data_IF_148310574638
#
_entry.id   IF_148310574638
#
_cell.length_a   1.000
_cell.length_b   1.000
_cell.length_c   1.000
_cell.angle_alpha   90.00
_cell.angle_beta   90.00
_cell.angle_gamma   90.00
#
_symmetry.space_group_name_H-M   'P 1'
#
loop_
_entity.id
_entity.type
_entity.pdbx_description
1 polymer ?
#
# COMPACT_ATOMS: atom_id res chain seq x y z
N UNK A 1 15.14 21.02 20.33
CA UNK A 1 13.50 20.94 20.40
C UNK A 1 13.14 20.05 19.55
N UNK A 2 13.26 18.42 19.63
CA UNK A 2 13.08 17.85 18.52
C UNK A 2 12.06 16.88 18.90
N UNK A 3 10.75 17.54 18.17
CA UNK A 3 9.31 17.20 18.54
C UNK A 3 9.02 16.34 16.87
N UNK A 4 8.77 15.09 17.20
CA UNK A 4 8.38 13.98 16.12
C UNK A 4 7.20 14.04 16.43
N UNK A 5 6.59 14.36 15.37
CA UNK A 5 4.79 14.39 14.92
C UNK A 5 4.71 13.15 14.07
N UNK A 6 4.08 12.16 14.63
CA UNK A 6 3.74 10.96 14.21
C UNK A 6 2.61 11.74 13.71
N UNK A 7 2.17 11.53 11.98
CA UNK A 7 1.38 12.12 11.34
C UNK A 7 -0.30 11.72 12.14
N UNK A 8 -1.22 12.41 12.27
CA UNK A 8 -2.41 12.15 12.74
C UNK A 8 -3.94 11.85 12.22
N UNK A 9 -3.39 11.12 10.66
CA UNK A 9 -4.01 10.86 10.27
C UNK A 9 -5.02 9.09 10.73
N UNK A 10 -6.52 9.48 10.59
CA UNK A 10 -7.51 8.76 11.49
C UNK A 10 -7.12 7.04 10.23
N UNK A 11 -6.65 6.58 11.17
CA UNK A 11 -6.32 4.79 10.01
C UNK A 11 -4.88 4.83 10.25
N UNK A 12 -3.95 5.54 10.42
CA UNK A 12 -2.62 5.38 10.43
C UNK A 12 -1.74 5.39 11.76
N UNK A 13 -2.74 5.51 12.37
CA UNK A 13 -2.17 5.38 13.82
C UNK A 13 -1.74 4.47 14.62
N UNK A 14 -0.53 3.89 14.71
CA UNK A 14 0.09 2.86 15.35
C UNK A 14 0.62 2.34 14.73
N UNK A 15 0.33 2.33 13.10
CA UNK A 15 1.21 1.08 12.09
C UNK A 15 2.13 1.94 11.60
N UNK A 16 2.54 3.30 11.88
CA UNK A 16 3.84 4.37 11.29
C UNK A 16 4.57 4.27 12.18
N UNK A 17 5.80 4.12 12.06
CA UNK A 17 6.90 4.28 12.28
C UNK A 17 8.45 4.71 11.49
N UNK A 18 8.87 5.73 12.14
CA UNK A 18 10.46 6.24 11.45
C UNK A 18 11.15 4.35 11.16
N UNK A 19 12.02 4.91 10.03
CA UNK A 19 12.92 3.52 9.86
C UNK A 19 14.32 4.21 10.54
N UNK A 20 14.53 5.04 11.64
CA UNK A 20 15.46 5.18 12.01
C UNK A 20 14.81 5.72 13.48
N UNK A 21 15.16 5.86 14.44
CA UNK A 21 14.88 5.93 15.70
C UNK A 21 14.63 7.75 15.81
N UNK A 22 15.79 8.41 15.18
CA UNK A 22 15.87 9.88 15.51
C UNK A 22 16.04 10.36 13.85
N UNK A 23 14.91 10.97 13.49
CA UNK A 23 14.96 11.93 11.91
C UNK A 23 15.83 12.69 11.74
N UNK A 24 16.50 12.62 12.91
CA UNK A 24 17.56 14.04 12.94
C UNK A 24 18.61 13.47 12.37
N UNK A 25 18.84 12.26 11.92
CA UNK A 25 20.29 11.93 11.63
C UNK A 25 19.73 11.47 10.16
N UNK A 26 19.62 12.79 9.62
CA UNK A 26 18.96 13.13 8.44
C UNK A 26 18.39 12.13 7.08
N UNK A 27 17.84 10.88 7.77
CA UNK A 27 16.46 10.24 7.30
C UNK A 27 15.60 10.04 8.41
N UNK A 28 14.68 10.59 7.07
CA UNK A 28 13.24 10.45 7.76
C UNK A 28 11.97 9.51 7.26
N UNK A 29 12.97 8.81 6.44
CA UNK A 29 11.80 7.72 6.00
C UNK A 29 10.62 6.90 7.05
N UNK A 30 9.85 6.70 6.53
CA UNK A 30 8.69 5.87 7.90
C UNK A 30 8.21 4.48 6.80
N UNK A 31 7.89 3.90 8.11
CA UNK A 31 7.47 2.49 7.68
C UNK A 31 6.10 2.34 8.25
N UNK A 32 5.16 2.21 7.03
CA UNK A 32 4.03 2.04 7.46
C UNK A 32 3.24 0.58 7.13
N UNK A 33 3.22 -0.46 8.29
CA UNK A 33 2.68 -1.46 8.56
C UNK A 33 1.29 -2.13 8.39
N UNK A 34 1.27 -3.18 7.48
CA UNK A 34 -0.17 -3.69 7.47
C UNK A 34 -1.11 -2.90 6.86
N UNK A 35 -0.63 -2.55 5.53
CA UNK A 35 -0.84 -1.66 4.52
C UNK A 35 -2.47 -2.04 3.96
N UNK A 36 -3.55 -0.82 3.83
CA UNK A 36 -4.72 -1.41 3.85
C UNK A 36 -4.96 -0.68 2.25
N UNK A 37 -5.79 -1.02 1.29
CA UNK A 37 -6.15 -0.46 0.30
C UNK A 37 -6.58 1.10 0.21
N UNK A 38 -7.25 1.26 1.90
CA UNK A 38 -7.67 2.75 1.93
C UNK A 38 -6.10 3.33 2.11
N UNK A 39 -5.33 2.96 2.53
CA UNK A 39 -4.36 4.14 2.55
C UNK A 39 -3.58 4.18 1.30
N UNK A 40 -4.10 4.06 0.16
CA UNK A 40 -3.92 4.82 -1.14
C UNK A 40 -3.97 6.38 -0.98
N UNK A 41 -3.27 6.69 -1.18
CA UNK A 41 -3.01 8.45 -1.56
C UNK A 41 -1.79 8.83 -1.60
N UNK A 42 -1.78 10.59 -1.76
CA UNK A 42 -0.97 11.09 -1.67
C UNK A 42 -0.04 11.33 -0.34
N UNK A 43 1.02 11.13 -0.30
CA UNK A 43 1.72 11.18 1.04
C UNK A 43 2.82 12.68 0.75
N UNK A 44 3.37 13.34 1.87
CA UNK A 44 4.15 14.32 1.88
C UNK A 44 4.69 14.58 3.12
N UNK A 45 6.11 14.25 2.54
CA UNK A 45 7.02 14.40 3.74
C UNK A 45 7.74 15.99 3.78
N UNK A 46 7.67 16.40 4.85
CA UNK A 46 8.07 17.89 5.04
C UNK A 46 8.90 17.74 6.40
N UNK A 47 10.06 18.33 5.78
CA UNK A 47 11.05 18.12 6.88
C UNK A 47 11.89 19.84 7.13
N UNK A 48 11.81 20.19 8.61
CA UNK A 48 12.13 21.40 8.80
C UNK A 48 13.30 21.39 9.90
N UNK A 49 14.22 22.13 9.25
CA UNK A 49 15.57 23.15 9.87
C UNK A 49 15.35 24.63 10.40
N UNK A 50 15.77 25.21 9.15
CA UNK A 50 15.89 26.20 8.93
C UNK A 50 15.21 26.86 8.02
N UNK A 51 14.79 26.18 6.83
CA UNK A 51 13.90 26.12 5.71
C UNK A 51 12.69 25.01 5.97
N UNK A 52 12.01 24.71 5.03
CA UNK A 52 10.98 23.64 5.17
C UNK A 52 11.32 22.80 3.58
N UNK A 53 11.90 21.61 3.29
CA UNK A 53 11.77 20.77 2.11
C UNK A 53 10.42 19.83 2.59
N UNK A 54 10.28 20.06 0.93
CA UNK A 54 8.94 18.94 1.01
C UNK A 54 9.28 18.39 -0.16
N UNK A 55 8.73 16.97 -0.09
CA UNK A 55 9.04 16.17 -0.92
C UNK A 55 7.79 15.07 -0.96
N UNK A 56 6.60 14.84 -2.25
CA UNK A 56 5.71 14.24 -2.67
C UNK A 56 5.43 12.86 -3.00
N UNK A 57 5.09 11.96 -1.90
CA UNK A 57 4.99 10.78 -3.10
C UNK A 57 3.57 9.90 -2.94
N UNK A 58 3.88 9.24 -4.14
CA UNK A 58 1.98 8.49 -4.76
C UNK A 58 2.14 7.21 -4.04
N UNK A 59 1.26 6.57 -2.79
CA UNK A 59 1.12 5.47 -2.70
C UNK A 59 0.01 4.94 -3.10
N UNK A 60 0.24 3.45 -3.85
CA UNK A 60 -1.14 3.07 -4.58
C UNK A 60 -1.11 1.52 -3.34
N UNK A 61 -1.98 0.86 -2.82
CA UNK A 61 -1.90 -0.27 -2.22
C UNK A 61 -3.28 -1.03 -3.31
N UNK A 62 -2.37 -2.32 -3.94
CA UNK A 62 -3.12 -3.33 -4.82
C UNK A 62 -3.72 -4.32 -3.74
N UNK A 63 -4.67 -5.05 -4.09
CA UNK A 63 -4.97 -5.98 -3.42
C UNK A 63 -4.68 -7.21 -3.76
N UNK A 64 -4.40 -8.63 -3.38
CA UNK A 64 -4.37 -9.43 -4.16
C UNK A 64 -5.63 -9.66 -5.24
N UNK A 65 -5.30 -10.25 -6.29
CA UNK A 65 -5.98 -10.76 -7.07
C UNK A 65 -7.72 -11.43 -6.49
N UNK A 66 -8.43 -11.59 -6.47
CA UNK A 66 -9.47 -12.94 -5.84
C UNK A 66 -9.49 -13.60 -6.64
N UNK A 67 -9.63 -14.95 -5.94
CA UNK A 67 -9.43 -16.38 -6.47
C UNK A 67 -10.73 -16.25 -7.53
N UNK A 68 -9.53 -16.31 -8.60
CA UNK A 68 -11.18 -16.70 -9.57
C UNK A 68 -12.01 -17.97 -9.53
N UNK A 69 -13.14 -17.68 -10.13
CA UNK A 69 -14.30 -18.40 -10.55
C UNK A 69 -13.62 -19.40 -11.87
N UNK A 70 -13.49 -20.24 -11.93
CA UNK A 70 -13.40 -21.18 -13.05
C UNK A 70 -14.23 -22.46 -13.55
N UNK A 71 -14.52 -22.34 -14.24
CA UNK A 71 -15.46 -23.51 -14.60
C UNK A 71 -15.35 -23.96 -16.32
N UNK A 72 -16.00 -25.15 -16.23
CA UNK A 72 -15.98 -25.50 -18.23
C UNK A 72 -17.46 -25.19 -18.59
N UNK A 73 -17.38 -24.90 -20.09
CA UNK A 73 -18.28 -25.00 -21.09
C UNK A 73 -17.73 -26.41 -22.25
N UNK A 74 -19.04 -27.22 -21.75
CA UNK A 74 -19.35 -28.22 -22.92
C UNK A 74 -18.73 -30.08 -22.11
N UNK A 75 -18.94 -30.81 -22.68
CA UNK A 75 -18.65 -31.90 -22.16
C UNK A 75 -17.26 -32.53 -22.19
N UNK A 76 -16.94 -32.62 -20.94
CA UNK A 76 -15.11 -33.21 -20.58
C UNK A 76 -15.23 -34.46 -21.21
N UNK A 77 -15.44 -35.07 -22.26
CA UNK A 77 -15.17 -36.22 -23.15
C UNK A 77 -14.12 -36.33 -23.70
N UNK A 78 -13.19 -37.47 -24.49
CA UNK A 78 -12.44 -36.98 -25.05
C UNK A 78 -12.97 -36.76 -26.67
N UNK A 79 -11.95 -36.19 -26.64
CA UNK A 79 -12.15 -35.80 -28.71
C UNK A 79 -13.40 -34.86 -29.10
N UNK A 80 -14.16 -33.85 -27.90
CA UNK A 80 -15.08 -33.15 -27.79
C UNK A 80 -14.12 -32.06 -27.60
N UNK A 81 -14.93 -30.59 -28.16
CA UNK A 81 -13.87 -29.50 -27.56
C UNK A 81 -15.04 -28.49 -26.46
N UNK A 82 -13.81 -28.02 -25.69
CA UNK A 82 -14.76 -27.72 -24.69
C UNK A 82 -13.91 -25.91 -24.00
N UNK A 83 -14.54 -25.32 -23.65
CA UNK A 83 -14.21 -23.90 -23.38
C UNK A 83 -14.07 -23.87 -21.96
N UNK A 84 -12.29 -23.29 -21.55
CA UNK A 84 -12.35 -23.37 -20.06
C UNK A 84 -12.14 -21.64 -19.88
N UNK A 85 -13.49 -21.02 -19.11
CA UNK A 85 -13.40 -20.28 -18.54
C UNK A 85 -13.14 -19.53 -17.03
N UNK A 86 -12.57 -18.45 -17.20
CA UNK A 86 -12.14 -17.71 -16.13
C UNK A 86 -12.52 -16.56 -14.94
N UNK A 87 -13.07 -16.17 -14.08
CA UNK A 87 -13.58 -14.69 -14.07
C UNK A 87 -12.97 -14.77 -12.11
N UNK A 88 -12.33 -13.28 -12.50
CA UNK A 88 -11.90 -12.81 -11.60
C UNK A 88 -12.65 -10.68 -11.23
N UNK A 89 -13.34 -10.69 -10.06
CA UNK A 89 -13.50 -9.53 -9.75
C UNK A 89 -12.48 -8.21 -9.66
#
# INVERSE_FOLDING_TARGET
DHHINYGSGSGLQDRVAFVQNDPSQYDASIRLADLQVSDTGTYQCRVKKNTVAVHEVIVTVEEKPATPQCWVEGESVRGTNVVLRCFSR
#
